data_IF_809455648667
#
_entry.id   IF_809455648667
#
_cell.length_a   1.000
_cell.length_b   1.000
_cell.length_c   1.000
_cell.angle_alpha   90.00
_cell.angle_beta   90.00
_cell.angle_gamma   90.00
#
_symmetry.space_group_name_H-M   'P 1'
#
loop_
_entity.id
_entity.type
_entity.pdbx_description
1 polymer ?
#
# COMPACT_ATOMS: atom_id res chain seq x y z
N UNK A 1 -6.85 2.98 -20.99
CA UNK A 1 -6.22 3.35 -19.72
C UNK A 1 -5.34 2.28 -19.07
N UNK A 2 -4.60 2.55 -19.02
CA UNK A 2 -3.65 1.15 -18.19
C UNK A 2 -3.84 1.21 -16.78
N UNK A 3 -3.87 0.48 -15.89
CA UNK A 3 -3.26 0.08 -14.05
C UNK A 3 -2.72 0.71 -14.30
N UNK A 4 -2.48 1.89 -13.40
CA UNK A 4 -1.48 2.58 -12.73
C UNK A 4 -0.67 2.11 -11.84
N UNK A 5 0.71 1.78 -12.50
CA UNK A 5 1.45 0.54 -10.77
C UNK A 5 2.16 1.64 -10.21
N UNK A 6 1.65 1.77 -8.85
CA UNK A 6 2.56 2.54 -7.60
C UNK A 6 3.24 1.60 -6.91
N UNK A 7 4.57 2.03 -6.49
CA UNK A 7 5.39 1.59 -5.06
C UNK A 7 5.11 2.48 -4.20
N UNK A 8 5.15 2.46 -2.83
CA UNK A 8 5.21 3.39 -1.67
C UNK A 8 6.39 3.25 -0.87
N UNK A 9 7.22 3.66 -1.07
CA UNK A 9 8.73 3.22 -0.20
C UNK A 9 8.53 4.20 1.03
N UNK A 10 8.41 2.89 2.07
CA UNK A 10 8.40 3.62 3.52
C UNK A 10 6.73 3.48 4.03
N UNK A 11 6.16 2.29 4.09
CA UNK A 11 4.95 1.70 4.83
C UNK A 11 4.48 2.14 6.34
N UNK A 12 5.50 3.65 6.54
CA UNK A 12 4.33 4.24 7.64
C UNK A 12 3.36 4.94 8.32
N UNK A 13 3.16 5.45 8.93
CA UNK A 13 1.93 6.39 8.88
C UNK A 13 1.22 7.08 7.67
N UNK A 14 2.74 8.02 6.73
CA UNK A 14 2.18 8.67 5.41
C UNK A 14 1.99 7.69 4.49
N UNK A 15 3.22 6.84 4.40
CA UNK A 15 2.96 6.02 3.36
C UNK A 15 1.99 4.98 3.33
N UNK A 16 1.09 4.89 4.12
CA UNK A 16 0.41 3.39 4.65
C UNK A 16 -1.01 4.33 4.17
N UNK A 17 -0.84 5.55 4.94
CA UNK A 17 -2.12 6.50 4.18
C UNK A 17 -2.41 6.69 2.82
N UNK A 18 -1.50 7.56 1.93
CA UNK A 18 -1.70 7.68 0.87
C UNK A 18 -1.76 6.34 -0.14
N UNK A 19 -0.52 5.19 0.51
CA UNK A 19 -1.10 4.48 -0.68
C UNK A 19 -2.15 3.64 -0.26
N UNK A 20 -2.97 3.43 0.76
CA UNK A 20 -4.18 3.17 0.90
C UNK A 20 -5.41 3.98 0.46
N UNK A 21 -4.97 5.20 0.02
CA UNK A 21 -6.08 6.16 -0.65
C UNK A 21 -5.91 5.38 -1.63
N UNK A 22 -4.92 5.32 -2.82
CA UNK A 22 -4.89 5.00 -3.93
C UNK A 22 -5.21 3.71 -4.32
N UNK A 23 -5.02 2.69 -3.79
CA UNK A 23 -5.58 1.39 -3.37
C UNK A 23 -7.04 1.10 -3.30
N UNK A 24 -7.86 2.42 -2.37
CA UNK A 24 -9.04 2.52 -2.48
C UNK A 24 -9.92 2.87 -4.04
N UNK A 25 -8.94 3.80 -4.54
CA UNK A 25 -8.92 4.24 -5.37
C UNK A 25 -9.22 3.14 -6.76
N UNK A 26 -8.43 2.32 -7.09
CA UNK A 26 -8.53 1.20 -7.42
C UNK A 26 -7.30 1.28 -8.55
N UNK A 27 -6.40 2.40 -7.62
CA UNK A 27 -4.83 2.11 -8.34
C UNK A 27 -4.15 0.74 -8.00
N UNK A 28 -3.13 -0.02 -8.40
CA UNK A 28 -2.01 -1.15 -8.40
C UNK A 28 -1.47 -0.39 -7.58
N UNK A 29 -1.38 -0.83 -6.07
CA UNK A 29 -0.40 -0.26 -5.10
C UNK A 29 0.75 -1.43 -4.63
N UNK A 30 1.74 -1.40 -4.51
CA UNK A 30 2.38 -2.14 -3.18
C UNK A 30 3.07 -0.84 -2.80
N UNK A 31 2.92 -1.44 -1.28
CA UNK A 31 3.78 -0.85 0.37
C UNK A 31 4.50 -1.52 0.36
N UNK A 32 6.13 -1.02 0.57
CA UNK A 32 7.30 -1.42 0.71
C UNK A 32 7.47 -0.89 1.78
N UNK A 33 7.64 -1.82 3.30
CA UNK A 33 8.07 -1.72 4.77
C UNK A 33 9.09 -2.67 5.55
N UNK A 34 8.66 -2.70 6.63
CA UNK A 34 9.19 -3.52 7.32
C UNK A 34 8.38 -4.95 7.87
N UNK A 35 8.83 -5.53 8.03
CA UNK A 35 8.29 -7.37 8.45
C UNK A 35 7.32 -6.80 8.83
N UNK A 36 7.06 -6.53 10.10
CA UNK A 36 5.70 -7.17 11.06
C UNK A 36 4.69 -6.26 9.84
N UNK A 37 4.89 -4.92 9.44
CA UNK A 37 4.09 -4.04 8.99
C UNK A 37 3.43 -4.83 7.87
N UNK A 38 4.09 -5.02 7.08
CA UNK A 38 4.03 -6.01 5.98
C UNK A 38 3.21 -7.25 5.61
N UNK A 39 3.62 -8.23 7.07
CA UNK A 39 2.67 -9.52 7.13
C UNK A 39 1.65 -8.87 7.76
N UNK A 40 1.30 -8.26 8.89
CA UNK A 40 -0.25 -7.46 8.67
C UNK A 40 -0.87 -6.97 7.93
N UNK A 41 -0.91 -6.17 7.05
CA UNK A 41 -0.97 -6.07 5.73
C UNK A 41 -1.42 -7.03 4.82
N UNK A 42 -0.80 -8.04 4.81
CA UNK A 42 -0.53 -9.29 3.84
C UNK A 42 -1.85 -10.23 4.15
N UNK A 43 -2.04 -10.37 5.34
CA UNK A 43 -3.18 -11.25 6.23
C UNK A 43 -4.23 -10.74 6.12
N UNK A 44 -4.39 -9.74 6.39
CA UNK A 44 -5.65 -8.89 6.60
C UNK A 44 -6.44 -7.81 6.16
N UNK A 45 -5.26 -7.29 4.80
CA UNK A 45 -5.35 -6.01 4.35
C UNK A 45 -4.95 -5.06 5.42
N UNK A 46 -5.02 -3.79 4.66
CA UNK A 46 -4.55 -2.31 5.26
C UNK A 46 -5.46 -1.94 6.03
N UNK A 47 -5.60 -1.67 7.31
CA UNK A 47 -6.16 -0.94 7.98
C UNK A 47 -6.02 0.47 8.02
N UNK A 48 -7.02 1.54 7.34
CA UNK A 48 -7.50 2.80 7.87
C UNK A 48 -8.40 3.11 8.47
N UNK A 49 -8.22 3.68 9.70
CA UNK A 49 -8.61 4.53 11.07
C UNK A 49 -8.57 5.76 10.75
N UNK A 50 -10.11 6.75 10.39
CA UNK A 50 -9.86 7.90 9.88
C UNK A 50 -11.25 8.28 10.12
N UNK A 51 -11.06 9.47 10.37
CA UNK A 51 -12.44 10.01 10.92
C UNK A 51 -13.45 10.53 9.78
N UNK A 52 -13.61 9.44 8.59
CA UNK A 52 -14.68 9.74 7.85
C UNK A 52 -15.05 8.26 7.66
N UNK A 53 -14.13 6.97 7.94
CA UNK A 53 -14.07 6.07 7.43
C UNK A 53 -13.35 4.61 8.09
N UNK A 54 -13.47 3.72 8.65
CA UNK A 54 -13.01 2.68 9.20
C UNK A 54 -12.88 1.55 8.45
N UNK A 55 -11.82 1.18 7.48
CA UNK A 55 -11.97 -0.08 6.69
C UNK A 55 -11.05 -0.96 6.17
N UNK A 56 -10.78 -1.86 5.34
CA UNK A 56 -9.43 -2.98 5.33
C UNK A 56 -9.34 -2.65 4.09
N UNK A 57 -8.40 -1.62 3.42
CA UNK A 57 -7.92 -1.82 2.35
C UNK A 57 -7.15 -3.02 1.42
N UNK A 58 -7.65 -3.79 0.71
CA UNK A 58 -7.06 -4.83 0.06
C UNK A 58 -5.38 -4.11 -1.09
N UNK A 59 -4.07 -4.19 -0.50
CA UNK A 59 -2.80 -3.67 -1.13
C UNK A 59 -2.10 -4.79 -1.20
N UNK A 60 -1.08 -4.94 -1.97
CA UNK A 60 0.05 -5.69 -2.06
C UNK A 60 0.94 -4.82 -1.05
N UNK A 61 1.68 -5.38 -0.22
CA UNK A 61 2.98 -5.60 0.52
C UNK A 61 4.07 -5.98 0.60
N UNK A 62 5.44 -5.57 0.60
CA UNK A 62 6.70 -6.17 -0.03
C UNK A 62 7.57 -5.75 1.40
N UNK A 63 8.36 -6.97 2.15
CA UNK A 63 9.89 -6.04 2.61
C UNK A 63 11.12 -6.21 1.45
N UNK A 64 10.84 -6.56 -0.03
CA UNK A 64 11.51 -6.36 -0.67
C UNK A 64 11.91 -4.94 -1.60
N UNK A 65 12.66 -4.09 -1.74
CA UNK A 65 12.91 -3.03 -2.44
C UNK A 65 12.61 -3.11 -4.28
N UNK A 66 13.13 -4.74 -4.66
CA UNK A 66 12.62 -5.02 -6.24
C UNK A 66 10.91 -5.06 -6.32
N UNK A 67 10.27 -5.02 -5.35
CA UNK A 67 9.02 -4.91 -5.81
C UNK A 67 8.13 -3.70 -6.01
N UNK A 68 9.48 -2.47 -6.69
CA UNK A 68 9.25 -1.13 -7.08
C UNK A 68 9.66 -1.13 -8.58
N UNK A 69 9.98 -2.33 -8.91
CA UNK A 69 11.00 -2.89 -10.02
C UNK A 69 10.29 -2.04 -11.66
N UNK A 70 9.07 -2.43 -11.46
CA UNK A 70 7.83 -2.15 -12.60
C UNK A 70 6.71 -0.88 -12.05
N UNK A 71 6.85 0.24 -10.96
CA UNK A 71 6.02 1.30 -10.79
C UNK A 71 6.57 2.23 -11.60
N UNK A 72 5.11 2.99 -12.03
CA UNK A 72 5.14 4.14 -13.46
C UNK A 72 5.78 5.44 -12.14
N UNK A 73 5.19 5.38 -10.30
CA UNK A 73 5.34 5.98 -9.72
C UNK A 73 6.02 4.97 -8.50
N UNK A 74 7.02 5.91 -7.66
CA UNK A 74 7.25 6.00 -6.50
C UNK A 74 6.96 6.36 -5.27
#
# INVERSE_FOLDING_TARGET
MGLNRIAVMGAGAVGSYFGGMLARAGMAVTLIGRRAHVEAVAREGLFIDSIHFQERVSVAASTQVDAARNAELV
#
